data_IF_862738106377
#
_entry.id   IF_862738106377
#
_cell.length_a   1.000
_cell.length_b   1.000
_cell.length_c   1.000
_cell.angle_alpha   90.00
_cell.angle_beta   90.00
_cell.angle_gamma   90.00
#
_symmetry.space_group_name_H-M   'P 1'
#
loop_
_entity.id
_entity.type
_entity.pdbx_description
1 polymer ?
#
# COMPACT_ATOMS: atom_id res chain seq x y z
N UNK A 1 23.78 28.15 -0.13
CA UNK A 1 23.22 26.94 0.82
C UNK A 1 21.72 27.21 1.15
N UNK A 2 21.25 28.50 2.29
CA UNK A 2 20.22 28.30 2.58
C UNK A 2 18.58 28.34 1.37
N UNK A 3 18.94 29.46 0.48
CA UNK A 3 18.34 29.42 -0.94
C UNK A 3 17.75 28.47 -1.68
N UNK A 4 18.75 27.48 -1.49
CA UNK A 4 18.38 26.53 -2.25
C UNK A 4 17.58 25.38 -1.61
N UNK A 5 18.15 25.33 -0.08
CA UNK A 5 17.62 24.53 0.34
C UNK A 5 15.50 24.95 0.52
N UNK A 6 15.37 26.14 0.44
CA UNK A 6 13.81 26.57 0.31
C UNK A 6 13.21 26.82 -0.86
N UNK A 7 14.05 26.64 -2.23
CA UNK A 7 13.56 26.88 -3.48
C UNK A 7 13.48 24.81 -3.68
N UNK A 8 14.49 24.05 -3.32
CA UNK A 8 14.18 22.96 -3.39
C UNK A 8 12.93 22.21 -2.31
N UNK A 9 12.71 22.89 -1.15
CA UNK A 9 11.15 22.68 -0.53
C UNK A 9 10.25 22.86 -0.95
N UNK A 10 10.20 24.25 -1.82
CA UNK A 10 9.22 25.24 -2.01
C UNK A 10 8.68 24.15 -3.99
N UNK A 11 9.74 23.12 -4.63
CA UNK A 11 9.64 22.74 -5.22
C UNK A 11 9.09 21.34 -5.12
N UNK A 12 9.76 20.30 -4.16
CA UNK A 12 9.23 19.27 -3.65
C UNK A 12 7.90 19.48 -2.88
N UNK A 13 7.38 20.52 -2.77
CA UNK A 13 6.05 20.66 -1.65
C UNK A 13 4.99 21.07 -2.52
N UNK A 14 4.93 21.08 -4.17
CA UNK A 14 3.91 20.74 -5.42
C UNK A 14 3.84 19.04 -4.78
N UNK A 15 2.45 19.10 -4.17
CA UNK A 15 1.80 18.00 -4.27
C UNK A 15 1.71 16.40 -5.27
N UNK A 16 1.31 17.40 -6.63
CA UNK A 16 1.52 16.55 -7.69
C UNK A 16 2.88 15.69 -8.33
N UNK A 17 4.24 16.52 -8.07
CA UNK A 17 5.36 16.02 -7.92
C UNK A 17 5.76 14.93 -6.90
N UNK A 18 5.43 15.17 -5.71
CA UNK A 18 5.52 13.76 -4.92
C UNK A 18 4.75 13.15 -4.94
N UNK A 19 3.29 12.63 -5.34
CA UNK A 19 2.46 11.95 -5.25
C UNK A 19 2.99 10.69 -6.72
N UNK A 20 3.40 11.40 -8.18
CA UNK A 20 3.87 11.16 -9.02
C UNK A 20 5.80 10.28 -8.45
N UNK A 21 6.34 10.92 -7.75
CA UNK A 21 7.85 10.68 -7.33
C UNK A 21 7.08 9.36 -6.36
N UNK A 22 6.57 9.12 -5.52
CA UNK A 22 6.15 8.52 -4.32
C UNK A 22 5.60 6.86 -5.34
N UNK A 23 4.73 7.04 -6.20
CA UNK A 23 3.96 6.15 -7.42
C UNK A 23 5.18 5.39 -8.47
N UNK A 24 6.71 6.22 -8.70
CA UNK A 24 7.42 5.79 -9.92
C UNK A 24 8.49 4.68 -8.39
N UNK A 25 8.00 5.26 -7.38
CA UNK A 25 8.92 4.52 -6.45
C UNK A 25 8.69 3.04 -5.97
N UNK A 26 7.14 3.47 -5.30
CA UNK A 26 6.94 2.41 -5.44
C UNK A 26 6.58 0.81 -6.31
N UNK A 27 6.59 1.80 -7.51
CA UNK A 27 6.27 0.71 -8.89
C UNK A 27 7.26 0.02 -8.71
N UNK A 28 8.72 0.77 -9.14
CA UNK A 28 10.14 0.34 -9.17
C UNK A 28 10.30 -0.83 -8.38
N UNK A 29 9.87 -0.72 -6.82
CA UNK A 29 10.51 -1.52 -5.76
C UNK A 29 9.60 -2.70 -5.51
N UNK A 30 8.46 -2.48 -5.92
CA UNK A 30 7.00 -3.51 -6.35
C UNK A 30 7.67 -4.70 -7.65
N UNK A 31 7.51 -4.16 -8.35
CA UNK A 31 8.41 -4.82 -10.24
C UNK A 31 9.60 -5.27 -9.88
N UNK A 32 10.55 -5.24 -8.80
CA UNK A 32 11.76 -5.99 -8.21
C UNK A 32 11.30 -7.02 -7.06
N UNK A 33 10.51 -6.67 -6.50
CA UNK A 33 9.88 -8.21 -5.42
C UNK A 33 9.03 -8.84 -6.64
N UNK A 34 8.15 -8.34 -7.03
CA UNK A 34 7.60 -9.96 -8.58
C UNK A 34 8.89 -10.50 -9.35
N UNK A 35 9.63 -9.48 -9.57
CA UNK A 35 10.68 -10.54 -10.46
C UNK A 35 11.02 -11.38 -9.54
N UNK A 36 11.67 -10.81 -8.50
CA UNK A 36 12.72 -11.19 -7.21
C UNK A 36 11.78 -13.02 -6.47
N UNK A 37 10.40 -12.96 -6.46
CA UNK A 37 9.34 -14.56 -6.69
C UNK A 37 9.78 -14.84 -7.77
N UNK A 38 9.26 -14.72 -9.46
CA UNK A 38 9.43 -15.34 -10.48
C UNK A 38 10.95 -15.73 -10.73
N UNK A 39 11.77 -15.14 -10.36
CA UNK A 39 12.97 -15.52 -10.67
C UNK A 39 13.87 -16.00 -9.64
N UNK A 40 13.59 -16.77 -7.92
CA UNK A 40 13.62 -17.27 -6.98
C UNK A 40 13.01 -18.63 -6.83
N UNK A 41 11.74 -18.29 -7.63
CA UNK A 41 10.50 -19.26 -6.66
C UNK A 41 10.04 -20.02 -7.98
N UNK A 42 9.78 -19.40 -9.43
CA UNK A 42 8.64 -19.52 -10.48
C UNK A 42 9.89 -20.02 -10.76
N UNK A 43 11.04 -19.93 -11.35
CA UNK A 43 11.54 -20.60 -12.30
C UNK A 43 12.20 -21.86 -11.81
N UNK A 44 13.13 -22.09 -10.95
CA UNK A 44 13.08 -23.10 -10.16
C UNK A 44 11.88 -24.06 -10.51
N UNK A 45 10.93 -23.90 -10.00
CA UNK A 45 10.03 -24.70 -10.00
C UNK A 45 9.46 -25.29 -11.45
N UNK A 46 9.88 -24.50 -12.85
CA UNK A 46 8.99 -24.62 -13.84
C UNK A 46 10.42 -25.32 -14.58
N UNK A 47 11.67 -24.99 -14.00
CA UNK A 47 12.75 -26.12 -14.31
C UNK A 47 12.89 -27.50 -13.94
N UNK A 48 12.12 -27.97 -12.95
CA UNK A 48 11.81 -28.73 -12.31
C UNK A 48 11.31 -29.62 -12.77
N UNK A 49 10.38 -28.89 -13.25
CA UNK A 49 9.15 -29.64 -13.85
C UNK A 49 9.14 -29.94 -15.55
N UNK A 50 10.09 -29.01 -16.21
CA UNK A 50 10.33 -28.98 -17.46
C UNK A 50 11.71 -29.95 -17.89
N UNK A 51 12.15 -30.22 -16.56
CA UNK A 51 13.13 -31.73 -16.38
C UNK A 51 12.72 -32.79 -16.17
N UNK A 52 11.19 -33.35 -15.97
CA UNK A 52 10.80 -34.66 -16.05
C UNK A 52 11.34 -35.22 -17.03
N UNK A 53 12.10 -35.02 -17.82
CA UNK A 53 12.34 -35.54 -18.82
C UNK A 53 14.24 -35.67 -19.32
N UNK A 54 15.28 -34.84 -18.71
CA UNK A 54 16.94 -35.18 -18.74
C UNK A 54 17.01 -33.29 -17.60
N UNK A 55 18.66 -33.89 -17.88
CA UNK A 55 19.04 -32.94 -16.73
C UNK A 55 19.63 -31.59 -17.46
N UNK A 56 19.06 -31.14 -18.51
CA UNK A 56 18.84 -29.99 -19.16
C UNK A 56 17.85 -29.25 -18.95
N UNK A 57 17.49 -28.62 -18.14
CA UNK A 57 16.38 -27.58 -18.30
C UNK A 57 16.21 -26.44 -19.13
N UNK A 58 15.84 -25.70 -18.99
CA UNK A 58 15.33 -24.33 -19.61
C UNK A 58 16.59 -23.42 -20.02
N UNK A 59 17.61 -23.59 -18.67
CA UNK A 59 18.80 -22.86 -19.11
C UNK A 59 19.93 -23.91 -20.01
N UNK A 60 19.41 -24.92 -20.26
CA UNK A 60 20.22 -25.25 -21.37
C UNK A 60 20.25 -24.81 -23.26
N UNK A 61 19.05 -24.50 -23.17
CA UNK A 61 18.71 -24.24 -24.67
C UNK A 61 19.25 -23.26 -24.88
N UNK A 62 20.66 -23.41 -25.74
CA UNK A 62 21.23 -22.62 -26.02
C UNK A 62 20.82 -23.25 -28.23
N UNK A 63 21.00 -22.45 -28.93
CA UNK A 63 21.42 -22.46 -30.47
C UNK A 63 23.06 -21.68 -30.69
N UNK A 64 23.68 -22.66 -30.67
CA UNK A 64 25.08 -21.97 -31.46
C UNK A 64 25.49 -21.75 -32.81
N UNK A 65 24.97 -20.46 -33.41
CA UNK A 65 25.20 -19.92 -34.71
C UNK A 65 26.98 -20.10 -35.03
N UNK A 66 27.64 -19.56 -34.17
CA UNK A 66 28.89 -19.67 -33.77
C UNK A 66 29.92 -19.95 -32.73
N UNK A 67 30.43 -21.23 -33.16
CA UNK A 67 30.93 -21.71 -31.65
C UNK A 67 32.63 -20.96 -31.99
N UNK A 68 33.09 -20.47 -30.78
CA UNK A 68 34.38 -20.20 -30.58
C UNK A 68 34.98 -20.74 -29.09
N UNK A 69 35.53 -22.00 -29.70
CA UNK A 69 36.40 -22.66 -28.35
C UNK A 69 37.59 -21.69 -27.70
N UNK A 70 37.63 -21.91 -25.93
CA UNK A 70 38.56 -21.53 -25.75
C UNK A 70 39.81 -21.90 -25.59
N UNK A 71 40.97 -21.81 -25.57
CA UNK A 71 42.01 -22.82 -25.26
C UNK A 71 41.91 -23.84 -24.06
N UNK A 72 41.12 -24.12 -23.27
CA UNK A 72 40.62 -25.40 -22.64
C UNK A 72 39.61 -26.25 -23.60
N UNK A 73 39.37 -26.02 -24.41
CA UNK A 73 38.18 -26.54 -25.38
C UNK A 73 36.94 -26.31 -24.86
N UNK A 74 36.34 -25.28 -23.85
CA UNK A 74 34.97 -25.28 -23.80
C UNK A 74 34.73 -24.09 -24.85
N UNK A 75 33.24 -23.91 -24.88
CA UNK A 75 32.77 -23.06 -25.54
C UNK A 75 32.76 -21.85 -24.38
N UNK A 76 33.54 -20.72 -25.53
CA UNK A 76 33.67 -19.77 -24.92
C UNK A 76 32.46 -18.52 -25.16
N UNK A 77 31.22 -18.71 -23.83
CA UNK A 77 30.11 -17.93 -24.13
C UNK A 77 30.38 -16.86 -24.91
N UNK A 78 31.41 -15.97 -24.53
CA UNK A 78 31.63 -14.68 -24.13
C UNK A 78 32.02 -14.15 -25.77
N UNK A 79 32.43 -15.09 -26.47
CA UNK A 79 33.46 -14.93 -27.92
C UNK A 79 32.34 -15.67 -28.97
N UNK A 80 31.10 -16.44 -28.50
CA UNK A 80 30.80 -17.05 -29.30
C UNK A 80 29.10 -16.48 -29.48
N UNK A 81 28.52 -16.66 -30.71
CA UNK A 81 27.39 -16.07 -31.25
C UNK A 81 26.22 -17.32 -31.24
N UNK A 82 25.52 -17.26 -30.07
CA UNK A 82 24.52 -18.17 -29.87
C UNK A 82 23.29 -17.19 -29.61
N UNK A 83 21.72 -18.12 -29.74
CA UNK A 83 20.60 -17.40 -29.09
C UNK A 83 20.56 -18.65 -27.55
N UNK A 84 20.11 -17.46 -26.77
CA UNK A 84 19.52 -18.61 -25.00
C UNK A 84 17.92 -18.26 -25.48
N UNK A 85 17.54 -19.47 -25.59
CA UNK A 85 15.60 -19.44 -25.83
C UNK A 85 15.79 -19.70 -24.35
N UNK A 86 17.06 -20.36 -23.51
CA UNK A 86 15.95 -20.42 -22.09
C UNK A 86 15.99 -18.48 -21.37
N UNK A 87 16.67 -17.74 -21.67
CA UNK A 87 16.68 -16.13 -21.62
C UNK A 87 15.38 -15.77 -21.91
N UNK A 88 14.89 -15.99 -23.53
CA UNK A 88 13.75 -15.64 -23.94
C UNK A 88 12.76 -15.93 -23.38
N UNK A 89 12.08 -17.86 -23.01
CA UNK A 89 11.18 -18.25 -22.02
C UNK A 89 10.87 -17.82 -21.07
N UNK A 90 12.05 -17.32 -20.29
CA UNK A 90 11.92 -16.64 -18.92
C UNK A 90 11.51 -15.32 -18.84
N UNK A 91 12.01 -14.42 -19.68
CA UNK A 91 11.14 -13.04 -20.05
C UNK A 91 9.90 -13.22 -20.51
N UNK A 92 9.23 -14.02 -21.11
CA UNK A 92 7.91 -14.01 -21.66
C UNK A 92 7.42 -14.58 -20.23
N UNK A 93 8.02 -15.61 -19.51
CA UNK A 93 7.16 -15.67 -18.68
C UNK A 93 6.90 -14.84 -17.66
N UNK A 94 8.13 -14.44 -17.40
CA UNK A 94 8.20 -12.91 -16.44
C UNK A 94 7.02 -11.72 -16.77
N UNK A 95 6.77 -11.55 -18.05
CA UNK A 95 5.91 -10.64 -18.23
C UNK A 95 4.45 -10.96 -18.11
N UNK A 96 4.43 -12.22 -18.10
CA UNK A 96 2.85 -13.30 -17.54
C UNK A 96 2.43 -12.73 -16.46
N UNK A 97 3.65 -13.05 -15.66
CA UNK A 97 3.62 -13.33 -14.24
C UNK A 97 3.32 -11.64 -13.91
N UNK A 98 4.48 -10.96 -14.13
CA UNK A 98 4.44 -9.51 -14.03
C UNK A 98 2.66 -9.02 -14.20
N UNK A 99 2.27 -8.91 -15.20
CA UNK A 99 1.02 -8.37 -15.75
C UNK A 99 -0.31 -8.80 -15.09
N UNK A 100 0.20 -10.15 -14.63
CA UNK A 100 -1.30 -11.07 -14.32
C UNK A 100 -1.22 -10.61 -12.89
N UNK A 101 -0.09 -10.46 -11.81
CA UNK A 101 -0.05 -10.01 -10.59
C UNK A 101 -0.51 -8.06 -10.08
N UNK A 102 -0.35 -7.33 -11.49
CA UNK A 102 -0.75 -6.16 -11.45
C UNK A 102 -2.02 -6.08 -11.51
N UNK A 103 -2.77 -7.12 -12.77
CA UNK A 103 -4.05 -7.15 -12.67
C UNK A 103 -4.96 -7.57 -11.09
N UNK A 104 -4.44 -8.62 -10.81
CA UNK A 104 -5.40 -8.96 -9.71
C UNK A 104 -4.79 -7.71 -8.85
N UNK A 105 -4.00 -6.85 -8.36
CA UNK A 105 -4.10 -5.41 -7.52
C UNK A 105 -4.65 -4.63 -7.96
N UNK A 106 -4.93 -4.99 -9.03
CA UNK A 106 -6.01 -3.78 -9.92
C UNK A 106 -7.15 -3.21 -9.81
N UNK A 107 -7.74 -5.44 -9.52
CA UNK A 107 -9.01 -5.97 -9.64
C UNK A 107 -9.27 -5.26 -8.23
N UNK A 108 -8.87 -5.40 -7.28
CA UNK A 108 -8.89 -5.37 -5.75
C UNK A 108 -8.65 -4.04 -5.46
N UNK A 109 -7.85 -2.91 -5.88
CA UNK A 109 -8.45 -1.58 -5.60
C UNK A 109 -9.14 -1.02 -6.21
N UNK A 110 -9.35 -1.27 -7.56
CA UNK A 110 -10.95 -1.45 -7.74
C UNK A 110 -12.57 -1.38 -7.20
N UNK A 111 -12.66 -2.72 -6.95
CA UNK A 111 -13.40 -3.70 -5.63
C UNK A 111 -13.40 -2.80 -4.53
N UNK A 112 -12.47 -2.37 -4.39
CA UNK A 112 -12.46 -1.47 -2.95
C UNK A 112 -12.44 0.08 -2.78
N UNK A 113 -12.32 0.45 -4.09
CA UNK A 113 -12.70 1.62 -4.57
C UNK A 113 -14.38 2.00 -4.86
N UNK A 114 -14.74 1.13 -5.32
CA UNK A 114 -16.23 0.99 -6.00
C UNK A 114 -17.52 0.63 -4.14
N UNK A 115 -16.15 0.22 -3.25
CA UNK A 115 -17.13 -0.31 -1.92
C UNK A 115 -17.04 0.86 -1.69
N UNK A 116 -16.01 1.60 -1.17
CA UNK A 116 -15.86 3.26 -0.75
C UNK A 116 -16.52 4.26 -1.56
N UNK A 117 -16.95 4.33 -2.86
CA UNK A 117 -17.82 5.48 -3.32
C UNK A 117 -18.85 4.96 -2.88
N UNK A 118 -19.53 3.70 -2.82
CA UNK A 118 -20.78 2.87 -2.50
C UNK A 118 -21.18 3.34 -1.61
N UNK A 119 -20.39 3.45 -0.48
CA UNK A 119 -20.56 3.86 0.86
C UNK A 119 -21.04 5.78 0.96
N UNK A 120 -19.51 6.25 0.68
CA UNK A 120 -19.48 7.45 0.62
C UNK A 120 -21.05 7.84 -0.03
N UNK A 121 -21.79 7.18 -0.98
CA UNK A 121 -23.18 8.17 -1.54
C UNK A 121 -24.28 7.49 -1.30
N UNK A 122 -24.37 6.41 -0.45
CA UNK A 122 -25.10 5.67 0.44
C UNK A 122 -25.43 6.82 1.99
N UNK A 123 -24.27 6.98 2.28
CA UNK A 123 -24.14 8.12 3.47
C UNK A 123 -24.85 9.36 2.99
N UNK A 124 -24.09 10.39 1.52
CA UNK A 124 -24.37 11.57 1.21
C UNK A 124 -26.29 11.63 0.93
N UNK A 125 -26.83 10.33 0.49
CA UNK A 125 -28.29 10.31 -0.10
C UNK A 125 -29.01 10.54 1.57
N UNK A 126 -28.28 10.12 2.38
CA UNK A 126 -28.85 9.71 3.85
C UNK A 126 -29.56 8.37 3.78
N UNK A 127 -29.22 6.90 3.06
CA UNK A 127 -29.60 5.99 2.41
C UNK A 127 -29.18 5.42 4.45
N UNK A 128 -29.96 4.18 5.01
CA UNK A 128 -29.78 3.67 6.08
C UNK A 128 -28.56 2.57 6.23
N UNK A 129 -27.25 2.51 6.74
CA UNK A 129 -26.30 1.80 6.72
C UNK A 129 -26.53 0.43 7.43
N UNK A 130 -26.15 -0.27 7.06
CA UNK A 130 -26.51 -1.85 7.07
C UNK A 130 -26.71 -2.08 8.96
N UNK A 131 -25.64 -1.45 9.52
CA UNK A 131 -26.33 -1.51 11.29
C UNK A 131 -27.32 -0.95 11.18
N UNK A 132 -27.70 0.22 10.99
CA UNK A 132 -28.94 0.48 11.56
C UNK A 132 -30.20 0.06 10.89
N UNK A 133 -30.05 -0.90 9.83
CA UNK A 133 -30.69 -1.58 9.16
C UNK A 133 -31.04 -2.80 10.11
N UNK A 134 -29.94 -3.65 10.30
CA UNK A 134 -30.30 -4.68 11.13
C UNK A 134 -31.03 -3.99 12.60
N UNK A 135 -30.62 -2.92 13.27
CA UNK A 135 -31.55 -2.44 14.31
C UNK A 135 -32.43 -2.59 14.29
N UNK A 136 -33.19 -1.34 13.40
CA UNK A 136 -34.40 -1.01 12.71
C UNK A 136 -35.30 -2.55 12.47
N UNK A 137 -34.98 -3.53 12.00
CA UNK A 137 -35.33 -4.79 11.81
C UNK A 137 -35.29 -5.43 13.03
N UNK A 138 -34.69 -5.72 13.98
CA UNK A 138 -35.03 -5.81 15.44
C UNK A 138 -36.19 -5.61 16.62
N UNK A 139 -35.83 -4.11 16.00
CA UNK A 139 -36.87 -3.01 16.57
C UNK A 139 -38.45 -3.36 16.08
N UNK A 140 -38.64 -3.95 14.99
CA UNK A 140 -39.87 -4.89 14.34
C UNK A 140 -40.37 -3.46 13.18
N UNK A 141 -39.25 -2.63 12.55
CA UNK A 141 -39.71 -1.59 11.88
C UNK A 141 -39.67 -1.97 10.24
N UNK A 142 -40.62 -2.54 9.82
CA UNK A 142 -41.01 -2.90 8.35
C UNK A 142 -40.33 -1.87 8.31
N UNK A 143 -39.08 -2.19 6.09
CA UNK A 143 -39.02 -1.11 5.27
C UNK A 143 -40.29 -0.63 4.54
N UNK A 144 -41.60 -1.40 4.44
CA UNK A 144 -42.42 -0.85 3.78
C UNK A 144 -42.93 0.46 4.15
N UNK A 145 -43.22 0.68 5.45
CA UNK A 145 -43.51 1.70 5.72
C UNK A 145 -42.60 2.88 6.01
N UNK A 146 -42.39 3.66 4.60
CA UNK A 146 -41.19 4.41 4.61
C UNK A 146 -41.37 5.68 5.78
N UNK A 147 -42.61 6.10 6.26
CA UNK A 147 -42.45 7.21 7.23
C UNK A 147 -42.15 6.39 8.55
N UNK A 148 -42.64 5.84 9.09
CA UNK A 148 -42.82 5.19 10.41
C UNK A 148 -40.78 4.49 10.19
N UNK A 149 -40.21 4.40 8.84
CA UNK A 149 -39.10 3.82 9.22
C UNK A 149 -37.83 5.08 8.88
N UNK A 150 -38.23 5.87 8.44
CA UNK A 150 -37.27 7.26 9.37
C UNK A 150 -37.39 7.83 10.21
N UNK A 151 -38.60 7.83 10.53
CA UNK A 151 -39.19 8.33 11.73
C UNK A 151 -38.11 7.65 12.71
N UNK A 152 -37.73 6.25 12.78
CA UNK A 152 -37.28 4.97 13.55
C UNK A 152 -35.75 5.36 13.45
N UNK A 153 -35.21 5.53 12.07
CA UNK A 153 -34.08 5.77 11.64
C UNK A 153 -32.83 7.28 12.73
N UNK A 154 -33.94 8.40 12.23
CA UNK A 154 -33.62 9.62 12.95
C UNK A 154 -33.59 9.66 14.47
N UNK A 155 -34.05 8.80 15.12
CA UNK A 155 -34.70 8.16 16.73
C UNK A 155 -33.01 7.94 16.68
N UNK A 156 -32.88 6.69 15.69
CA UNK A 156 -31.56 5.80 16.31
C UNK A 156 -30.28 6.27 16.39
N UNK A 157 -30.23 7.12 15.15
CA UNK A 157 -29.40 8.30 14.97
C UNK A 157 -29.00 9.51 16.26
N UNK A 158 -29.93 9.94 16.66
CA UNK A 158 -30.03 10.70 17.64
C UNK A 158 -29.59 10.57 18.77
N UNK A 159 -29.83 9.08 19.31
CA UNK A 159 -29.51 8.02 20.71
C UNK A 159 -28.45 7.78 20.19
N UNK A 160 -27.28 7.23 19.14
CA UNK A 160 -26.07 6.97 19.26
C UNK A 160 -25.16 8.34 19.37
N UNK A 161 -26.00 9.36 18.61
CA UNK A 161 -25.31 10.27 18.88
C UNK A 161 -25.43 11.01 20.36
N UNK A 162 -26.23 10.70 21.18
CA UNK A 162 -26.77 11.24 22.23
C UNK A 162 -25.48 10.65 23.49
N UNK A 163 -25.38 9.06 22.96
CA UNK A 163 -24.47 7.84 23.67
C UNK A 163 -23.24 8.15 23.57
N UNK A 164 -22.41 9.08 21.79
CA UNK A 164 -21.23 9.22 21.50
C UNK A 164 -20.60 10.15 22.15
N UNK A 165 -21.40 11.60 22.76
CA UNK A 165 -21.72 12.32 23.10
C UNK A 165 -20.99 12.41 25.01
N UNK A 166 -21.65 11.19 25.02
CA UNK A 166 -21.58 11.01 26.66
C UNK A 166 -20.46 10.32 27.08
N UNK A 167 -19.81 9.54 25.76
CA UNK A 167 -18.94 8.49 26.09
C UNK A 167 -17.47 9.36 25.94
N UNK A 168 -17.47 10.54 24.68
CA UNK A 168 -16.41 11.34 24.78
C UNK A 168 -16.29 12.39 25.41
N UNK A 169 -17.81 13.24 26.67
CA UNK A 169 -17.53 13.51 27.84
C UNK A 169 -16.84 13.22 29.04
N UNK A 170 -16.72 11.53 29.08
CA UNK A 170 -16.38 11.09 29.94
C UNK A 170 -14.90 10.28 30.19
N UNK A 171 -14.63 10.47 28.26
CA UNK A 171 -13.43 10.36 27.80
C UNK A 171 -12.50 11.32 29.02
N UNK A 172 -11.24 10.69 29.48
CA UNK A 172 -10.56 12.04 30.43
C UNK A 172 -9.96 12.52 29.09
N UNK A 173 -9.35 13.59 29.39
CA UNK A 173 -8.81 14.33 28.75
C UNK A 173 -7.69 13.79 28.66
N UNK A 174 -6.70 13.80 27.08
CA UNK A 174 -5.66 12.76 27.10
C UNK A 174 -4.72 13.46 28.06
N UNK A 175 -4.19 12.63 28.88
CA UNK A 175 -3.38 13.07 29.90
C UNK A 175 -2.06 13.82 29.39
N UNK A 176 -1.57 13.57 28.31
CA UNK A 176 -0.58 13.58 27.80
C UNK A 176 -0.71 15.52 27.30
N UNK A 177 -1.84 16.25 26.90
CA UNK A 177 -2.02 17.74 27.16
C UNK A 177 -1.98 18.78 28.23
N UNK A 178 -2.25 18.11 29.41
CA UNK A 178 -1.92 18.38 30.23
C UNK A 178 -0.48 18.07 31.47
N UNK A 179 -0.21 17.43 30.82
CA UNK A 179 1.32 16.79 31.45
C UNK A 179 2.43 17.39 30.38
N UNK A 180 1.75 17.59 29.12
CA UNK A 180 2.87 18.57 28.46
C UNK A 180 2.92 19.99 29.17
N UNK A 181 1.73 20.31 29.12
CA UNK A 181 1.80 21.76 29.38
C UNK A 181 2.29 22.19 31.00
N UNK A 182 2.38 20.86 31.59
CA UNK A 182 3.26 20.99 33.11
C UNK A 182 4.79 20.50 33.08
N UNK A 183 5.12 20.18 32.33
CA UNK A 183 6.60 20.03 31.59
C UNK A 183 7.08 21.33 30.99
N UNK A 184 6.47 21.78 30.14
CA UNK A 184 6.51 23.07 29.62
C UNK A 184 6.78 24.10 30.96
N UNK A 185 5.59 24.25 31.80
CA UNK A 185 5.56 25.31 33.00
C UNK A 185 6.86 24.82 33.49
N UNK A 186 7.52 23.60 34.15
CA UNK A 186 8.65 23.03 34.89
C UNK A 186 10.07 23.59 34.46
N UNK A 187 9.94 23.27 32.92
CA UNK A 187 11.23 23.90 32.19
C UNK A 187 11.56 25.11 32.30
N UNK A 188 10.18 25.85 32.26
CA UNK A 188 10.29 27.31 32.16
C UNK A 188 10.80 28.13 33.02
N UNK A 189 10.38 27.15 34.17
CA UNK A 189 10.90 27.80 35.74
C UNK A 189 12.11 27.14 36.16
N UNK A 190 12.97 26.25 36.17
CA UNK A 190 14.20 25.76 35.41
C UNK A 190 15.16 26.51 34.76
N UNK A 191 14.55 27.03 33.43
CA UNK A 191 15.44 28.05 32.71
C UNK A 191 15.23 29.77 33.74
N UNK A 192 14.67 29.78 34.13
CA UNK A 192 14.57 31.09 34.73
C UNK A 192 15.45 31.02 35.62
N UNK A 193 15.21 30.13 37.00
CA UNK A 193 16.17 30.07 37.66
C UNK A 193 17.44 29.87 37.19
N UNK A 194 18.12 29.17 36.21
CA UNK A 194 19.57 29.18 36.22
C UNK A 194 19.73 30.40 35.08
N UNK A 195 19.06 31.02 34.84
CA UNK A 195 19.52 32.93 34.17
C UNK A 195 19.71 33.92 35.22
N UNK A 196 18.67 33.45 36.47
CA UNK A 196 19.43 34.57 37.32
C UNK A 196 20.70 34.10 38.13
N UNK A 197 21.24 32.79 38.11
CA UNK A 197 22.40 32.42 39.02
C UNK A 197 23.23 32.80 38.31
N UNK A 198 23.20 32.73 36.68
CA UNK A 198 24.48 33.39 35.80
C UNK A 198 24.82 34.60 35.93
N UNK A 199 23.83 35.93 36.72
CA UNK A 199 24.35 37.20 36.45
C UNK A 199 24.63 37.33 37.67
N UNK A 200 24.85 36.52 38.92
CA UNK A 200 25.80 37.13 40.32
C UNK A 200 27.17 36.99 39.95
#
# INVERSE_FOLDING_TARGET
MKKFFADFKKFISRGNIVDMAIGVIVGNAFSAIVKAFTDKVIMPLINTLLSLGGDNGLESAYTFLKTVKAEDGTIDLAKSIYIDWGAFITAILNFFIIALTLFIILKVAMKSRQMIQSVSTRISKGQPTEEEKKVLKERGVSRADRKAYKEALIAYRKEVADKKAAEEANKPLIETDIDILKDIRELLKSNAEAKTDSKK
#
